data_IF_722081982599
#
_entry.id   IF_722081982599
#
_cell.length_a   1.000
_cell.length_b   1.000
_cell.length_c   1.000
_cell.angle_alpha   90.00
_cell.angle_beta   90.00
_cell.angle_gamma   90.00
#
_symmetry.space_group_name_H-M   'P 1'
#
loop_
_entity.id
_entity.type
_entity.pdbx_description
1 polymer ?
#
# COMPACT_ATOMS: atom_id res chain seq x y z
N UNK A 1 -8.71 -2.02 0.74
CA UNK A 1 -7.16 -2.26 1.04
C UNK A 1 -6.59 -1.03 1.22
N UNK A 2 -5.47 -0.67 2.17
CA UNK A 2 -4.86 0.38 2.46
C UNK A 2 -3.44 -0.10 1.87
N UNK A 3 -2.67 1.26 0.73
CA UNK A 3 -2.08 1.02 -0.32
C UNK A 3 -0.75 2.50 0.49
N UNK A 4 -0.09 2.05 -0.16
CA UNK A 4 1.46 3.03 0.90
C UNK A 4 2.00 3.89 -0.63
N UNK A 5 2.30 4.51 -0.76
CA UNK A 5 2.82 5.34 -1.98
C UNK A 5 4.41 5.22 -1.52
N UNK A 6 5.09 4.62 -2.41
CA UNK A 6 6.56 3.97 -2.86
C UNK A 6 7.34 5.41 -2.69
N UNK A 7 6.74 6.45 -3.36
CA UNK A 7 7.48 8.03 -2.88
C UNK A 7 7.11 8.73 -1.23
N UNK A 8 5.74 9.21 -1.08
CA UNK A 8 5.77 9.64 -0.36
C UNK A 8 5.70 9.62 0.86
N UNK A 9 5.05 8.14 0.93
CA UNK A 9 5.14 7.03 2.13
C UNK A 9 3.63 7.23 2.93
N UNK A 10 3.04 8.00 2.19
CA UNK A 10 1.23 8.16 2.91
C UNK A 10 0.37 7.31 2.70
N UNK A 11 -0.22 6.61 2.98
CA UNK A 11 -1.45 5.49 3.42
C UNK A 11 -2.33 6.22 2.55
N UNK A 12 -2.84 5.27 1.42
CA UNK A 12 -4.00 5.73 0.87
C UNK A 12 -4.75 4.33 0.88
N UNK A 13 -6.51 4.72 1.22
CA UNK A 13 -7.25 4.21 1.80
C UNK A 13 -8.05 3.53 0.48
N UNK A 14 -8.31 4.66 -0.36
CA UNK A 14 -9.67 4.10 -1.57
C UNK A 14 -8.98 4.43 -2.60
N UNK A 15 -8.83 3.75 -3.45
CA UNK A 15 -8.08 4.05 -4.83
C UNK A 15 -9.27 3.26 -5.74
N UNK A 16 -9.35 4.34 -6.46
CA UNK A 16 -10.87 3.96 -7.99
C UNK A 16 -10.19 3.25 -8.72
N UNK A 17 -10.66 2.12 -8.46
CA UNK A 17 -10.70 0.95 -9.77
C UNK A 17 -10.27 2.30 -11.28
N UNK A 18 -9.27 1.71 -11.84
CA UNK A 18 -8.44 1.97 -13.05
C UNK A 18 -7.69 3.28 -12.79
N UNK A 19 -7.15 4.00 -11.85
CA UNK A 19 -6.50 5.35 -11.22
C UNK A 19 -5.50 4.63 -10.21
N UNK A 20 -4.30 4.01 -10.51
CA UNK A 20 -3.62 3.94 -9.77
C UNK A 20 -2.07 5.36 -9.06
N UNK A 21 -2.69 6.59 -8.77
CA UNK A 21 -2.21 7.24 -8.50
C UNK A 21 -2.16 7.95 -7.44
N UNK A 22 -1.37 8.34 -6.37
CA UNK A 22 -1.41 8.67 -5.42
C UNK A 22 -1.62 10.38 -5.24
N UNK A 23 -2.90 10.44 -4.48
CA UNK A 23 -3.75 11.46 -4.73
C UNK A 23 -2.84 12.85 -4.08
N UNK A 24 -1.63 12.66 -3.06
CA UNK A 24 -0.79 13.78 -2.82
C UNK A 24 0.40 13.70 -3.79
N UNK A 25 1.10 13.28 -4.24
CA UNK A 25 2.40 13.49 -5.24
C UNK A 25 1.91 12.88 -6.76
N UNK A 26 1.06 12.41 -6.79
CA UNK A 26 0.76 12.27 -8.33
C UNK A 26 1.75 10.47 -8.47
N UNK A 27 2.35 10.46 -7.97
CA UNK A 27 3.13 9.02 -8.43
C UNK A 27 2.25 8.05 -8.25
N UNK A 28 2.73 6.93 -9.14
CA UNK A 28 2.20 5.39 -9.87
C UNK A 28 2.22 3.88 -9.45
N UNK A 29 3.47 3.85 -8.34
CA UNK A 29 3.92 3.50 -7.39
C UNK A 29 3.19 3.33 -6.20
N UNK A 30 2.14 2.08 -5.66
CA UNK A 30 1.72 2.11 -4.95
C UNK A 30 2.49 0.45 -4.23
N UNK A 31 2.37 0.51 -2.98
CA UNK A 31 2.50 -0.98 -2.01
C UNK A 31 1.50 -0.92 -1.39
N UNK A 32 1.07 -2.41 -1.26
CA UNK A 32 -0.32 -3.28 -0.43
C UNK A 32 0.01 -2.78 0.84
N UNK A 33 -0.67 -2.36 1.86
CA UNK A 33 -0.16 -2.02 3.57
C UNK A 33 -0.32 -3.64 3.98
N UNK A 34 0.92 -4.17 4.82
CA UNK A 34 0.78 -5.72 5.48
C UNK A 34 -0.21 -5.67 6.25
N UNK A 35 -0.76 -6.92 6.05
CA UNK A 35 -2.21 -7.24 6.63
C UNK A 35 -1.77 -7.46 8.20
N UNK A 36 -2.49 -6.91 9.55
CA UNK A 36 -2.16 -7.27 10.88
C UNK A 36 -2.00 -8.42 11.53
N UNK A 37 -1.62 -9.35 10.67
CA UNK A 37 -1.65 -10.89 10.71
C UNK A 37 -0.62 -11.86 11.42
N UNK A 38 -0.51 -11.94 12.56
CA UNK A 38 1.04 -12.52 12.92
C UNK A 38 1.49 -13.84 12.04
N UNK A 39 2.00 -14.20 11.26
CA UNK A 39 2.80 -15.27 10.98
C UNK A 39 3.21 -16.14 11.33
N UNK A 40 2.90 -17.48 12.10
CA UNK A 40 4.12 -18.43 12.16
C UNK A 40 4.74 -19.04 11.66
N UNK A 41 6.44 -18.84 11.63
CA UNK A 41 7.24 -19.19 10.70
C UNK A 41 8.18 -20.17 11.19
N UNK A 42 7.93 -21.58 10.91
CA UNK A 42 8.83 -22.51 11.88
C UNK A 42 10.84 -22.45 10.80
N UNK A 43 11.39 -22.32 11.70
CA UNK A 43 13.06 -22.03 11.53
C UNK A 43 13.14 -23.80 11.65
N UNK A 44 14.02 -24.11 10.62
CA UNK A 44 14.48 -25.49 10.65
C UNK A 44 16.06 -25.15 11.22
#
# INVERSE_FOLDING_TARGET
MSYRCAKCGKEIENIEDGMVRCQSCGHRILYKKRDPIAKTIKVD
#
